data_IF_602904271585
#
_entry.id   IF_602904271585
#
_cell.length_a   1.000
_cell.length_b   1.000
_cell.length_c   1.000
_cell.angle_alpha   90.00
_cell.angle_beta   90.00
_cell.angle_gamma   90.00
#
_symmetry.space_group_name_H-M   'P 1'
#
loop_
_entity.id
_entity.type
_entity.pdbx_description
1 polymer ?
#
# COMPACT_ATOMS: atom_id res chain seq x y z
N UNK A 1 -41.32 -22.23 -2.45
CA UNK A 1 -39.97 -21.70 -2.58
C UNK A 1 -39.00 -21.45 -2.01
N UNK A 2 -38.41 -22.11 -1.77
CA UNK A 2 -37.13 -22.09 -0.78
C UNK A 2 -36.32 -20.73 -1.11
N UNK A 3 -35.89 -19.97 -0.67
CA UNK A 3 -34.54 -18.99 -0.82
C UNK A 3 -33.18 -19.68 -0.95
N UNK A 4 -32.84 -19.55 -2.39
CA UNK A 4 -31.49 -20.62 -2.47
C UNK A 4 -30.47 -18.78 -1.74
N UNK A 5 -29.79 -19.68 -0.97
CA UNK A 5 -28.88 -18.71 -0.48
C UNK A 5 -27.63 -18.53 -1.36
N UNK A 6 -27.32 -17.05 -2.07
CA UNK A 6 -26.42 -17.07 -3.00
C UNK A 6 -24.80 -17.27 -1.65
N UNK A 7 -24.27 -18.44 -2.09
CA UNK A 7 -22.88 -18.62 -1.11
C UNK A 7 -22.00 -17.77 -2.02
N UNK A 8 -21.63 -16.77 -1.80
CA UNK A 8 -20.65 -15.50 -1.89
C UNK A 8 -19.42 -16.71 -2.40
N UNK A 9 -19.23 -17.24 -3.64
CA UNK A 9 -17.87 -17.80 -3.47
C UNK A 9 -16.50 -17.10 -3.07
N UNK A 10 -15.92 -17.68 -2.27
CA UNK A 10 -14.56 -16.82 -2.13
C UNK A 10 -13.70 -17.15 -3.02
N UNK A 11 -13.52 -15.88 -4.50
CA UNK A 11 -12.42 -16.39 -4.89
C UNK A 11 -11.17 -17.62 -4.39
N UNK A 12 -11.24 -18.49 -5.33
CA UNK A 12 -10.00 -19.68 -4.23
C UNK A 12 -8.99 -18.73 -4.93
N UNK A 13 -8.04 -18.66 -3.83
CA UNK A 13 -6.59 -18.14 -3.87
C UNK A 13 -6.04 -19.38 -4.69
N UNK A 14 -5.95 -18.63 -5.50
CA UNK A 14 -4.55 -19.77 -7.10
C UNK A 14 -2.99 -18.90 -6.97
N UNK A 15 -2.40 -19.84 -7.10
CA UNK A 15 -1.01 -19.84 -7.35
C UNK A 15 -0.41 -18.91 -8.50
N UNK A 16 0.18 -17.99 -8.32
CA UNK A 16 0.81 -17.50 -9.26
C UNK A 16 1.68 -18.83 -10.68
N UNK A 17 1.38 -18.14 -12.08
CA UNK A 17 1.57 -19.40 -12.94
C UNK A 17 3.27 -19.27 -12.87
N UNK A 18 4.19 -18.77 -12.43
CA UNK A 18 5.37 -18.98 -12.29
C UNK A 18 5.32 -19.78 -10.87
N UNK A 19 4.67 -19.60 -10.05
CA UNK A 19 5.27 -20.60 -8.62
C UNK A 19 4.54 -22.02 -8.96
N UNK A 20 3.62 -21.99 -9.59
CA UNK A 20 2.83 -23.51 -10.58
C UNK A 20 4.21 -23.96 -11.35
N UNK A 21 4.74 -23.19 -12.19
CA UNK A 21 5.66 -23.92 -13.21
C UNK A 21 6.82 -24.34 -12.66
N UNK A 22 7.36 -23.53 -11.61
CA UNK A 22 8.42 -24.04 -10.64
C UNK A 22 8.38 -25.18 -10.11
N UNK A 23 7.20 -25.42 -9.42
CA UNK A 23 6.57 -26.48 -8.64
C UNK A 23 6.43 -27.93 -9.62
N UNK A 24 6.22 -27.48 -10.53
CA UNK A 24 5.91 -28.78 -11.99
C UNK A 24 7.15 -29.13 -12.24
N UNK A 25 8.43 -28.21 -12.53
CA UNK A 25 9.45 -28.33 -12.43
C UNK A 25 10.41 -29.14 -11.41
N UNK A 26 10.06 -29.24 -10.34
CA UNK A 26 10.63 -29.84 -9.37
C UNK A 26 11.51 -31.41 -9.70
N UNK A 27 12.48 -31.85 -9.71
CA UNK A 27 12.70 -33.50 -9.69
C UNK A 27 12.05 -34.07 -8.32
N UNK A 28 11.69 -33.84 -7.41
CA UNK A 28 10.21 -34.93 -6.51
C UNK A 28 8.98 -34.02 -6.29
N UNK A 29 8.23 -35.10 -7.06
CA UNK A 29 6.62 -34.32 -7.40
C UNK A 29 6.25 -34.23 -6.04
N UNK A 30 6.20 -35.36 -5.41
CA UNK A 30 5.88 -35.87 -3.65
C UNK A 30 6.24 -34.33 -2.79
N UNK A 31 7.14 -34.01 -2.68
CA UNK A 31 7.86 -32.63 -1.95
C UNK A 31 7.05 -31.48 -2.59
N UNK A 32 7.10 -31.44 -3.57
CA UNK A 32 6.36 -30.10 -4.67
C UNK A 32 5.00 -30.04 -4.50
N UNK A 33 4.15 -31.41 -4.45
CA UNK A 33 2.85 -31.48 -3.76
C UNK A 33 2.35 -31.02 -2.35
N UNK A 34 3.52 -31.14 -1.95
CA UNK A 34 3.41 -30.83 -0.48
C UNK A 34 3.95 -29.39 0.16
N UNK A 35 4.62 -28.67 -1.01
CA UNK A 35 4.99 -27.33 -1.04
C UNK A 35 4.11 -26.71 -1.62
N UNK A 36 3.27 -27.22 -2.29
CA UNK A 36 2.08 -26.33 -3.31
C UNK A 36 0.85 -26.49 -2.28
N UNK A 37 0.75 -27.23 -1.48
CA UNK A 37 -0.79 -26.88 -1.04
C UNK A 37 -0.09 -26.28 0.39
N UNK A 38 1.03 -25.84 1.07
CA UNK A 38 1.73 -24.64 1.77
C UNK A 38 1.51 -23.43 1.08
N UNK A 39 1.95 -22.91 -0.37
CA UNK A 39 1.53 -21.94 -0.70
C UNK A 39 -0.05 -21.77 -1.08
N UNK A 40 -0.92 -22.12 -1.17
CA UNK A 40 -2.10 -22.48 -1.48
C UNK A 40 -2.78 -21.78 -0.07
N UNK A 41 -2.36 -22.44 1.10
CA UNK A 41 -2.90 -22.20 2.30
C UNK A 41 -2.51 -21.13 2.69
N UNK A 42 -1.12 -20.85 2.21
CA UNK A 42 -0.69 -19.01 2.50
C UNK A 42 -1.71 -18.13 1.69
N UNK A 43 -1.39 -18.63 0.31
CA UNK A 43 -2.20 -17.40 -0.36
C UNK A 43 -3.63 -16.86 0.05
N UNK A 44 -4.59 -18.24 0.61
CA UNK A 44 -5.66 -18.08 1.56
C UNK A 44 -5.64 -16.86 2.31
N UNK A 45 -4.99 -17.50 3.45
CA UNK A 45 -4.58 -16.60 4.59
C UNK A 45 -3.97 -15.52 4.30
N UNK A 46 -3.27 -14.88 3.39
CA UNK A 46 -3.14 -13.45 2.72
C UNK A 46 -4.32 -12.45 2.34
N UNK A 47 -4.93 -13.76 1.50
CA UNK A 47 -6.80 -12.81 0.82
C UNK A 47 -7.53 -12.52 2.04
N UNK A 48 -7.82 -13.29 2.80
CA UNK A 48 -8.36 -13.07 4.18
C UNK A 48 -8.32 -12.51 5.26
N UNK A 49 -6.51 -11.77 5.58
CA UNK A 49 -5.90 -10.95 6.21
C UNK A 49 -6.76 -9.40 5.26
N UNK A 50 -6.44 -9.57 3.91
CA UNK A 50 -6.30 -8.13 3.28
C UNK A 50 -8.56 -7.88 3.28
N UNK A 51 -9.44 -8.79 3.17
CA UNK A 51 -10.68 -8.42 3.65
C UNK A 51 -10.85 -7.66 4.94
N UNK A 52 -10.05 -7.95 5.69
CA UNK A 52 -10.31 -6.82 6.49
C UNK A 52 -10.64 -5.41 6.68
N UNK A 53 -11.59 -5.11 6.48
CA UNK A 53 -11.97 -3.45 6.50
C UNK A 53 -11.86 -3.23 7.48
N UNK A 54 -11.02 -2.26 7.82
CA UNK A 54 -11.15 -1.59 9.07
C UNK A 54 -11.57 -0.17 9.42
N UNK A 55 -12.09 0.12 7.95
CA UNK A 55 -12.77 1.60 8.03
C UNK A 55 -14.22 1.97 8.68
N UNK A 56 -14.72 0.53 8.82
CA UNK A 56 -15.78 0.99 8.98
C UNK A 56 -15.99 0.70 11.24
N UNK A 57 -14.91 1.17 11.30
CA UNK A 57 -14.60 1.17 12.83
C UNK A 57 -13.93 2.14 13.71
N UNK A 58 -13.92 3.43 12.14
CA UNK A 58 -13.72 4.62 12.29
C UNK A 58 -14.89 5.58 13.04
N UNK A 59 -15.23 5.50 14.12
CA UNK A 59 -15.67 6.78 14.84
C UNK A 59 -15.74 8.05 14.77
N UNK A 60 -15.63 9.11 14.63
CA UNK A 60 -15.43 10.86 14.71
C UNK A 60 -15.67 10.86 16.13
N UNK A 61 -16.15 10.49 17.21
CA UNK A 61 -16.38 10.43 18.23
C UNK A 61 -15.24 9.93 19.42
N UNK A 62 -14.76 10.67 19.51
CA UNK A 62 -13.73 10.11 20.74
C UNK A 62 -14.58 10.29 22.10
N UNK A 63 -15.01 9.05 22.11
CA UNK A 63 -15.74 9.24 23.63
C UNK A 63 -14.39 8.89 24.60
N UNK A 64 -14.83 9.83 25.22
CA UNK A 64 -14.14 10.27 27.34
C UNK A 64 -13.99 8.97 27.99
N UNK A 65 -15.22 8.12 27.86
CA UNK A 65 -15.08 6.84 28.11
C UNK A 65 -14.51 5.81 27.91
N UNK A 66 -13.80 4.65 28.49
CA UNK A 66 -13.59 3.58 27.57
C UNK A 66 -15.28 2.85 27.36
N UNK A 67 -14.29 2.30 26.63
CA UNK A 67 -15.82 1.88 25.76
C UNK A 67 -15.85 0.25 24.78
N UNK A 68 -15.94 -0.85 25.61
CA UNK A 68 -15.73 -2.08 24.84
C UNK A 68 -16.66 -2.24 23.94
N UNK A 69 -17.69 -1.90 23.41
CA UNK A 69 -18.29 -1.92 22.15
C UNK A 69 -17.77 -2.13 20.95
N UNK A 70 -16.48 -1.83 20.77
CA UNK A 70 -15.40 -1.86 19.40
C UNK A 70 -15.00 -3.00 19.49
N UNK A 71 -14.25 -3.26 20.81
CA UNK A 71 -13.96 -5.14 20.96
C UNK A 71 -14.45 -6.02 20.79
N UNK A 72 -15.98 -5.79 21.22
CA UNK A 72 -16.91 -6.61 20.94
C UNK A 72 -17.58 -6.65 19.59
N UNK A 73 -17.57 -5.85 18.65
CA UNK A 73 -17.41 -5.88 17.22
C UNK A 73 -16.14 -6.43 16.67
N UNK A 74 -15.01 -6.31 17.03
CA UNK A 74 -13.57 -6.65 16.26
C UNK A 74 -13.51 -7.97 16.34
N UNK A 75 -14.04 -8.61 17.92
CA UNK A 75 -13.59 -10.00 18.37
C UNK A 75 -13.63 -11.12 17.41
N UNK A 76 -15.29 -11.13 16.53
CA UNK A 76 -15.43 -12.51 16.09
C UNK A 76 -13.99 -11.96 14.92
N UNK A 77 -14.23 -11.01 14.40
CA UNK A 77 -13.11 -10.60 13.26
C UNK A 77 -11.82 -11.14 13.28
N UNK A 78 -11.01 -10.51 14.57
CA UNK A 78 -9.87 -10.77 14.82
C UNK A 78 -9.72 -12.60 15.41
N UNK A 79 -10.77 -13.10 15.71
CA UNK A 79 -11.00 -14.59 16.03
C UNK A 79 -10.77 -15.51 14.75
N UNK A 80 -11.55 -14.93 13.73
CA UNK A 80 -11.44 -15.37 12.03
C UNK A 80 -10.31 -15.27 11.83
N UNK A 81 -9.85 -14.35 11.77
CA UNK A 81 -8.31 -14.06 11.14
C UNK A 81 -6.98 -15.37 12.28
N UNK A 82 -7.10 -15.37 13.58
CA UNK A 82 -6.09 -16.30 13.51
C UNK A 82 -6.81 -17.49 13.55
N UNK A 83 -8.12 -18.03 13.65
CA UNK A 83 -8.55 -19.27 12.63
C UNK A 83 -7.93 -19.60 11.05
N UNK A 84 -7.51 -18.25 10.70
CA UNK A 84 -7.03 -18.62 9.29
C UNK A 84 -5.54 -18.61 8.94
N UNK A 85 -4.76 -17.76 10.19
CA UNK A 85 -3.17 -18.11 9.67
C UNK A 85 -2.83 -19.96 10.82
N UNK A 86 -4.06 -20.28 11.83
CA UNK A 86 -4.01 -21.44 12.08
C UNK A 86 -4.16 -22.24 11.71
N UNK A 87 -4.89 -22.53 10.72
CA UNK A 87 -5.10 -23.00 9.41
C UNK A 87 -4.27 -23.33 8.71
N UNK A 88 -3.39 -22.29 8.14
CA UNK A 88 -1.93 -22.18 7.46
C UNK A 88 -0.73 -23.26 8.19
N UNK A 89 -0.40 -22.55 9.47
CA UNK A 89 0.22 -23.67 10.34
C UNK A 89 -0.23 -24.49 10.64
N UNK A 90 -0.99 -25.46 10.70
CA UNK A 90 -1.33 -26.81 10.54
C UNK A 90 -1.25 -27.40 9.32
N UNK A 91 -1.42 -26.74 7.78
CA UNK A 91 -1.00 -27.36 6.76
C UNK A 91 0.92 -27.54 6.51
N UNK A 92 1.43 -26.52 7.64
CA UNK A 92 3.18 -26.39 7.68
C UNK A 92 2.92 -27.88 8.38
N UNK A 93 2.75 -28.26 9.45
CA UNK A 93 2.81 -29.13 10.75
C UNK A 93 2.68 -30.61 9.79
N UNK A 94 1.53 -30.54 9.05
CA UNK A 94 0.66 -31.76 8.76
C UNK A 94 2.05 -32.56 7.57
N UNK A 95 2.08 -31.32 6.65
CA UNK A 95 2.77 -31.64 4.99
C UNK A 95 4.23 -31.59 5.26
N UNK A 96 4.92 -30.88 6.30
CA UNK A 96 6.48 -30.64 7.12
C UNK A 96 6.45 -30.80 8.93
N UNK A 97 6.10 -32.37 8.94
CA UNK A 97 6.86 -32.80 10.34
C UNK A 97 7.93 -32.38 10.76
N UNK A 98 8.50 -32.26 11.94
CA UNK A 98 10.14 -31.64 12.08
C UNK A 98 10.77 -33.34 12.42
N UNK A 99 10.36 -34.38 12.35
CA UNK A 99 11.45 -35.46 12.31
C UNK A 99 11.31 -35.95 10.28
N UNK A 100 10.88 -35.48 9.34
CA UNK A 100 11.04 -35.77 8.29
C UNK A 100 12.31 -35.98 7.55
N UNK A 101 12.98 -37.42 7.38
CA UNK A 101 14.19 -37.52 6.78
C UNK A 101 14.04 -36.91 5.29
N UNK A 102 14.31 -35.25 4.74
CA UNK A 102 14.94 -35.23 3.81
C UNK A 102 15.54 -35.30 3.49
N UNK A 103 16.18 -35.33 1.88
CA UNK A 103 17.44 -35.46 0.96
C UNK A 103 18.00 -34.10 1.23
N UNK A 104 19.22 -34.07 1.16
CA UNK A 104 20.15 -32.41 1.46
C UNK A 104 19.49 -31.01 0.74
N UNK A 105 19.25 -31.45 -0.37
CA UNK A 105 18.32 -30.78 -1.26
C UNK A 105 16.95 -29.59 -0.72
N UNK A 106 16.06 -30.81 0.42
CA UNK A 106 14.41 -30.52 0.74
C UNK A 106 15.22 -29.97 1.72
N UNK A 107 16.15 -29.85 2.68
CA UNK A 107 16.37 -29.51 4.26
C UNK A 107 16.43 -27.81 4.60
N UNK A 108 16.93 -27.19 3.05
CA UNK A 108 16.91 -25.62 3.27
C UNK A 108 15.55 -25.34 3.25
N UNK A 109 14.78 -25.42 2.28
CA UNK A 109 13.09 -24.96 2.15
C UNK A 109 12.57 -24.75 3.27
N UNK A 110 12.27 -26.58 4.15
CA UNK A 110 11.82 -27.07 5.03
C UNK A 110 12.25 -26.14 6.28
N UNK A 111 13.27 -25.47 6.61
CA UNK A 111 14.00 -24.82 7.68
C UNK A 111 13.77 -23.50 7.27
N UNK A 112 13.11 -22.82 6.44
CA UNK A 112 12.14 -21.41 6.25
C UNK A 112 10.84 -21.89 6.88
N UNK A 113 10.06 -22.88 6.56
CA UNK A 113 8.90 -22.97 6.43
C UNK A 113 8.78 -23.41 8.01
N UNK A 114 9.71 -24.05 8.61
CA UNK A 114 9.81 -23.95 10.44
C UNK A 114 9.94 -22.97 10.92
N UNK A 115 10.91 -22.13 10.61
CA UNK A 115 11.59 -20.49 10.73
C UNK A 115 10.03 -19.95 10.76
N UNK A 116 9.60 -19.80 10.12
CA UNK A 116 8.05 -18.79 9.28
C UNK A 116 7.05 -19.20 10.23
N UNK A 117 6.75 -20.32 10.79
CA UNK A 117 6.19 -20.82 11.54
C UNK A 117 6.14 -20.57 13.01
N UNK A 118 7.00 -20.65 13.40
CA UNK A 118 7.53 -20.43 14.75
C UNK A 118 7.23 -18.87 14.71
N UNK A 119 7.92 -18.38 14.01
CA UNK A 119 7.59 -16.51 13.83
C UNK A 119 6.35 -16.12 13.57
N UNK A 120 5.56 -16.84 12.97
CA UNK A 120 3.86 -16.58 12.96
C UNK A 120 3.00 -16.82 13.81
N UNK A 121 3.66 -17.97 14.86
CA UNK A 121 2.95 -18.73 16.11
C UNK A 121 3.01 -17.89 17.04
N UNK A 122 4.41 -17.68 17.33
CA UNK A 122 4.65 -16.41 18.35
C UNK A 122 3.95 -14.83 18.00
N UNK A 123 3.77 -14.70 16.88
CA UNK A 123 2.88 -13.58 16.64
C UNK A 123 1.22 -13.77 16.93
N UNK A 124 0.75 -14.82 16.41
CA UNK A 124 -0.44 -15.24 17.46
C UNK A 124 -0.56 -15.17 19.09
N UNK A 125 0.44 -15.50 19.78
CA UNK A 125 0.92 -15.28 20.79
C UNK A 125 0.49 -13.88 21.71
N UNK A 126 1.69 -13.13 20.63
CA UNK A 126 1.68 -11.77 21.15
C UNK A 126 0.36 -10.91 20.49
N UNK A 127 -0.07 -11.36 19.63
CA UNK A 127 -1.41 -10.69 19.89
C UNK A 127 -2.50 -11.24 20.45
N UNK A 128 -2.54 -12.44 21.49
CA UNK A 128 -3.32 -12.90 22.42
C UNK A 128 -3.01 -12.00 23.88
N UNK A 129 -1.64 -11.55 23.77
CA UNK A 129 -1.28 -10.97 25.40
C UNK A 129 -1.80 -10.01 25.28
N UNK A 130 -2.12 -9.02 23.82
CA UNK A 130 -2.14 -7.36 23.44
C UNK A 130 -3.89 -7.46 23.21
N UNK A 131 -4.55 -8.10 22.92
CA UNK A 131 -5.98 -8.26 23.59
C UNK A 131 -6.47 -8.77 24.89
N UNK A 132 -5.46 -9.00 25.78
CA UNK A 132 -5.60 -9.11 27.25
C UNK A 132 -5.31 -7.62 27.84
N UNK A 133 -4.51 -6.74 27.04
CA UNK A 133 -3.95 -5.53 27.68
C UNK A 133 -5.70 -4.82 28.15
N UNK A 134 -6.19 -3.91 28.66
CA UNK A 134 -7.03 -3.37 28.83
C UNK A 134 -6.85 -1.76 28.31
N UNK A 135 -5.30 -1.46 28.15
CA UNK A 135 -4.96 -0.18 27.62
C UNK A 135 -4.69 -0.35 26.32
N UNK A 136 -4.85 -1.21 25.08
CA UNK A 136 -4.71 -1.52 24.22
C UNK A 136 -6.44 -1.75 23.55
N UNK A 137 -7.44 -2.16 24.46
CA UNK A 137 -8.71 -2.58 23.95
C UNK A 137 -9.86 -1.55 24.49
N UNK A 138 -9.41 -0.75 25.50
CA UNK A 138 -9.60 0.47 25.75
C UNK A 138 -10.15 2.19 24.55
N UNK A 139 -8.46 1.72 24.31
CA UNK A 139 -8.96 2.66 23.13
C UNK A 139 -8.80 2.38 21.90
N UNK A 140 -10.15 2.94 20.91
CA UNK A 140 -10.35 2.56 19.51
C UNK A 140 -9.16 2.58 18.89
N UNK A 141 -8.31 3.61 18.99
CA UNK A 141 -7.20 4.37 17.91
C UNK A 141 -6.16 3.30 17.99
N UNK A 142 -5.86 2.90 19.26
CA UNK A 142 -4.64 2.07 19.46
C UNK A 142 -5.02 0.73 19.49
N UNK A 143 -6.38 0.11 19.71
CA UNK A 143 -7.11 -1.22 18.96
C UNK A 143 -6.76 -1.44 17.93
N UNK A 144 -7.10 -0.20 16.88
CA UNK A 144 -6.92 -0.43 15.25
C UNK A 144 -5.64 -0.32 14.90
N UNK A 145 -4.68 0.46 15.52
CA UNK A 145 -3.07 0.12 15.51
C UNK A 145 -2.30 -1.11 15.53
N UNK A 146 -2.94 -1.92 16.56
CA UNK A 146 -2.49 -2.74 16.73
C UNK A 146 -2.84 -3.85 15.99
N UNK A 147 -3.99 -4.24 15.56
CA UNK A 147 -4.59 -4.96 14.61
C UNK A 147 -4.33 -4.64 13.45
N UNK A 148 -3.89 -3.55 12.48
CA UNK A 148 -3.08 -3.42 11.41
C UNK A 148 -1.61 -3.45 11.92
N UNK A 149 -0.85 -3.39 12.82
CA UNK A 149 0.59 -3.69 12.96
C UNK A 149 0.43 -5.30 12.85
N UNK A 150 -0.44 -6.10 13.20
CA UNK A 150 -0.24 -7.30 13.47
C UNK A 150 -0.48 -8.27 12.04
N UNK A 151 -1.73 -7.74 11.36
CA UNK A 151 -1.98 -7.90 10.22
C UNK A 151 -0.87 -7.60 9.17
N UNK A 152 0.37 -6.36 9.18
CA UNK A 152 1.40 -6.40 8.18
C UNK A 152 1.85 -7.43 8.88
N UNK A 153 2.91 -7.52 9.94
CA UNK A 153 3.60 -8.53 10.63
C UNK A 153 3.22 -9.75 9.96
N UNK A 154 1.70 -10.07 10.04
CA UNK A 154 1.64 -11.70 9.23
C UNK A 154 1.74 -11.86 7.68
N UNK A 155 1.10 -10.47 7.39
CA UNK A 155 1.38 -10.31 5.57
C UNK A 155 2.56 -10.63 5.23
N UNK A 156 3.64 -10.32 5.94
CA UNK A 156 5.05 -9.60 5.77
C UNK A 156 6.11 -11.48 5.98
N UNK A 157 5.50 -12.11 7.26
CA UNK A 157 6.17 -13.11 7.38
C UNK A 157 5.66 -14.41 6.26
N UNK A 158 4.52 -14.10 5.41
CA UNK A 158 3.82 -15.49 4.78
C UNK A 158 4.59 -15.12 3.76
N UNK A 159 4.66 -13.87 3.27
CA UNK A 159 5.32 -13.37 1.88
C UNK A 159 6.54 -14.02 1.47
N UNK A 160 7.40 -13.46 2.65
CA UNK A 160 8.79 -14.47 2.77
C UNK A 160 8.53 -15.66 2.99
N UNK A 161 7.94 -16.37 3.55
CA UNK A 161 7.81 -17.64 3.44
C UNK A 161 7.92 -18.06 2.15
N UNK A 162 6.72 -17.57 1.41
CA UNK A 162 5.99 -17.68 -0.33
C UNK A 162 7.76 -17.51 -0.97
N UNK A 163 8.05 -15.95 -0.77
CA UNK A 163 9.54 -15.88 -1.89
C UNK A 163 10.75 -16.49 -1.46
N UNK A 164 10.57 -16.85 -0.14
CA UNK A 164 12.21 -17.29 0.02
C UNK A 164 12.65 -18.71 -0.22
N UNK A 165 11.49 -19.53 -0.04
CA UNK A 165 11.33 -21.17 -0.68
C UNK A 165 10.99 -21.31 -1.57
N UNK A 166 10.28 -20.48 -2.77
CA UNK A 166 10.34 -20.30 -4.12
C UNK A 166 11.81 -20.02 -4.97
N UNK A 167 12.28 -18.68 -3.99
CA UNK A 167 13.72 -18.79 -4.17
C UNK A 167 14.71 -19.77 -4.74
N UNK A 168 14.61 -20.62 -3.73
CA UNK A 168 15.67 -21.87 -2.98
C UNK A 168 14.86 -22.66 -4.49
N UNK A 169 14.12 -22.37 -5.01
CA UNK A 169 13.86 -23.93 -6.39
C UNK A 169 14.14 -23.18 -7.88
N UNK A 170 14.26 -22.19 -8.09
CA UNK A 170 15.04 -21.09 -9.18
C UNK A 170 15.08 -19.89 -8.80
N UNK A 171 15.39 -19.21 -9.85
CA UNK A 171 15.36 -17.60 -10.22
C UNK A 171 14.25 -16.69 -10.39
N UNK A 172 13.72 -16.67 -9.15
CA UNK A 172 12.26 -15.65 -9.30
C UNK A 172 12.40 -13.92 -8.77
N UNK A 173 11.54 -13.45 -8.49
CA UNK A 173 10.87 -12.10 -8.31
C UNK A 173 9.75 -12.12 -7.20
N UNK A 174 9.66 -11.62 -6.24
CA UNK A 174 8.38 -11.11 -5.58
C UNK A 174 7.26 -10.69 -5.99
N UNK A 175 7.30 -10.14 -7.27
CA UNK A 175 6.23 -9.90 -8.16
C UNK A 175 5.65 -11.00 -8.81
N UNK A 176 6.22 -12.23 -8.98
CA UNK A 176 6.11 -13.51 -9.59
C UNK A 176 5.35 -14.59 -8.54
N UNK A 177 5.76 -14.93 -7.68
CA UNK A 177 5.46 -15.72 -7.03
C UNK A 177 4.75 -15.36 -5.73
N UNK A 178 5.31 -14.22 -4.90
CA UNK A 178 4.13 -13.23 -3.87
C UNK A 178 2.31 -13.24 -3.89
N UNK A 179 1.69 -14.04 -3.29
CA UNK A 179 0.50 -13.80 -3.43
C UNK A 179 0.65 -12.28 -3.30
N UNK A 180 -0.76 -11.73 -4.08
CA UNK A 180 -1.34 -10.47 -3.57
C UNK A 180 -0.30 -9.10 -3.88
N UNK A 181 0.79 -9.69 -4.33
CA UNK A 181 2.19 -8.38 -4.11
C UNK A 181 1.85 -7.26 -5.12
N UNK A 182 1.27 -8.03 -6.65
CA UNK A 182 0.55 -6.56 -7.74
C UNK A 182 -0.20 -5.44 -7.00
N UNK A 183 -1.27 -6.12 -6.27
CA UNK A 183 -2.03 -5.15 -5.88
C UNK A 183 -1.67 -4.33 -4.10
N UNK A 184 -1.00 -4.76 -3.44
CA UNK A 184 -0.03 -4.31 -2.27
C UNK A 184 0.78 -3.11 -2.65
N UNK A 185 1.61 -3.45 -4.05
CA UNK A 185 2.01 -2.49 -4.75
C UNK A 185 1.61 -1.52 -5.20
N UNK A 186 0.22 -1.78 -5.66
CA UNK A 186 -0.84 -0.49 -6.29
C UNK A 186 -1.36 0.46 -5.41
N UNK A 187 -1.63 -0.37 -4.57
CA UNK A 187 -2.15 0.35 -2.90
C UNK A 187 -1.39 0.99 -2.47
N UNK A 188 0.12 1.23 -2.40
CA UNK A 188 1.01 1.76 -1.62
C UNK A 188 1.41 2.66 -3.22
N UNK A 189 1.90 2.52 -4.37
CA UNK A 189 1.85 3.67 -5.03
C UNK A 189 0.08 4.72 -5.13
N UNK A 190 -0.86 3.95 -5.00
CA UNK A 190 -2.02 4.84 -4.48
C UNK A 190 -1.92 5.69 -3.95
N UNK A 191 -1.67 5.06 -2.05
CA UNK A 191 -1.26 6.28 -1.09
C UNK A 191 -0.64 7.31 -1.23
N UNK A 192 1.10 6.85 -1.95
CA UNK A 192 2.10 7.85 -2.56
C UNK A 192 1.08 8.76 -3.33
N UNK A 193 0.71 8.61 -4.66
CA UNK A 193 0.05 9.06 -5.32
C UNK A 193 -1.22 10.64 -4.76
N UNK A 194 -1.69 9.69 -4.15
CA UNK A 194 -3.39 10.60 -3.66
C UNK A 194 -3.00 11.65 -2.63
N UNK A 195 -2.01 10.74 -1.61
CA UNK A 195 -1.30 12.17 -0.56
C UNK A 195 -0.22 13.26 -1.43
N UNK A 196 0.41 12.99 -2.27
CA UNK A 196 1.26 14.07 -2.94
C UNK A 196 -0.43 15.04 -3.71
N UNK A 197 -0.91 14.68 -4.10
CA UNK A 197 -1.68 15.46 -4.53
C UNK A 197 -2.50 16.03 -3.59
N UNK A 198 -3.10 15.61 -2.39
CA UNK A 198 -3.73 16.18 -1.05
C UNK A 198 -2.33 17.25 -0.68
N UNK A 199 -1.24 16.90 -0.76
CA UNK A 199 -0.04 17.75 -0.15
C UNK A 199 0.12 19.07 -1.16
N UNK A 200 -0.14 18.84 -2.52
CA UNK A 200 -0.70 19.95 -3.88
C UNK A 200 -1.39 21.08 -3.80
N UNK A 201 -2.55 20.31 -2.79
CA UNK A 201 -4.03 20.87 -2.81
C UNK A 201 -3.80 22.08 -1.84
N UNK A 202 -3.16 21.10 0.02
CA UNK A 202 -2.98 22.22 0.96
C UNK A 202 -2.39 22.84 0.90
N UNK A 203 -0.76 22.98 0.06
CA UNK A 203 0.11 24.30 -0.34
C UNK A 203 -0.41 25.19 -0.51
N UNK A 204 -1.47 25.26 -1.88
CA UNK A 204 -2.23 26.15 -2.46
C UNK A 204 -3.30 26.72 -1.94
N UNK A 205 -4.00 25.97 -0.54
CA UNK A 205 -5.31 26.22 0.19
C UNK A 205 -4.26 27.24 1.17
N UNK A 206 -3.03 26.86 1.77
CA UNK A 206 -2.60 27.81 2.41
C UNK A 206 -1.98 28.73 2.35
N UNK A 207 -1.41 29.05 0.68
CA UNK A 207 -1.44 30.32 0.47
C UNK A 207 -2.34 31.62 -0.28
N UNK A 208 -3.71 30.85 -0.38
CA UNK A 208 -5.33 31.34 -0.61
C UNK A 208 -5.87 31.83 1.30
N UNK A 209 -5.54 30.87 2.05
CA UNK A 209 -5.87 31.36 3.38
C UNK A 209 -5.26 32.55 3.78
N UNK A 210 -3.60 32.68 3.32
CA UNK A 210 -2.94 33.60 4.17
C UNK A 210 -3.13 34.92 3.44
N UNK A 211 -3.39 35.02 1.90
CA UNK A 211 -3.98 36.24 1.43
C UNK A 211 -5.50 36.27 1.71
N UNK A 212 -6.36 35.76 2.23
CA UNK A 212 -7.86 35.92 2.38
C UNK A 212 -8.13 37.30 3.27
N UNK A 213 -9.02 38.29 2.61
CA UNK A 213 -9.80 39.00 3.38
C UNK A 213 -10.75 37.75 4.11
N UNK A 214 -11.24 39.31 5.17
CA UNK A 214 -12.39 38.62 6.29
C UNK A 214 -13.57 37.58 5.71
N UNK A 215 -14.19 38.65 5.25
CA UNK A 215 -15.53 37.47 4.40
C UNK A 215 -15.29 36.38 3.68
N UNK A 216 -13.86 36.21 3.19
CA UNK A 216 -13.42 35.34 2.33
C UNK A 216 -13.00 33.46 3.41
N UNK A 217 -13.09 33.71 4.81
CA UNK A 217 -12.16 32.72 5.01
C UNK A 217 -13.00 31.82 5.72
N UNK A 218 -14.49 31.97 6.20
CA UNK A 218 -15.54 31.45 6.22
C UNK A 218 -15.48 30.23 4.74
N UNK A 219 -15.73 31.18 3.79
CA UNK A 219 -15.42 30.46 2.15
C UNK A 219 -13.99 28.72 2.42
N UNK A 220 -13.38 29.83 3.07
CA UNK A 220 -12.24 28.73 2.71
C UNK A 220 -11.86 27.40 3.54
N UNK A 221 -12.88 27.64 4.80
CA UNK A 221 -12.84 26.64 5.31
C UNK A 221 -13.53 25.74 5.19
N UNK A 222 -14.48 25.90 4.80
CA UNK A 222 -15.58 25.55 4.08
C UNK A 222 -15.24 24.72 2.83
N UNK A 223 -14.49 25.31 1.89
CA UNK A 223 -13.66 24.49 0.38
C UNK A 223 -12.65 23.44 1.01
N UNK A 224 -11.96 23.13 2.22
CA UNK A 224 -10.87 22.63 3.20
C UNK A 224 -11.35 21.18 3.86
N UNK A 225 -12.72 21.63 4.19
CA UNK A 225 -13.48 20.60 4.75
C UNK A 225 -13.86 19.51 3.54
N UNK A 226 -14.59 20.63 2.78
CA UNK A 226 -14.79 19.80 1.26
C UNK A 226 -13.60 19.06 0.56
N UNK A 227 -12.54 19.32 1.00
CA UNK A 227 -11.23 18.27 0.20
C UNK A 227 -10.57 17.95 0.79
N UNK A 228 -10.75 17.69 2.15
CA UNK A 228 -10.80 16.65 3.43
C UNK A 228 -11.61 15.67 3.69
N UNK A 229 -13.19 15.76 2.91
CA UNK A 229 -14.09 14.85 2.79
C UNK A 229 -14.19 14.36 1.56
N UNK A 230 -13.57 14.49 0.78
CA UNK A 230 -13.16 14.17 -0.51
C UNK A 230 -11.81 12.95 -0.09
N UNK A 231 -11.05 13.71 0.39
CA UNK A 231 -9.82 12.75 0.68
C UNK A 231 -10.18 11.25 1.32
N UNK A 232 -11.19 11.81 2.29
CA UNK A 232 -11.70 10.38 3.61
C UNK A 232 -12.15 9.17 2.50
N UNK A 233 -13.00 9.70 1.43
CA UNK A 233 -13.55 8.74 0.54
C UNK A 233 -12.51 8.00 -0.85
N UNK A 234 -11.33 8.33 -0.50
CA UNK A 234 -10.21 7.99 -1.52
C UNK A 234 -9.74 6.30 -1.19
N UNK A 235 -9.06 5.70 -2.36
CA UNK A 235 -9.14 4.61 -1.63
C UNK A 235 -7.12 4.69 -0.92
N UNK A 236 -7.00 5.75 -1.25
CA UNK A 236 -5.51 5.95 -0.44
C UNK A 236 -6.06 5.87 1.41
N UNK A 237 -6.98 6.92 1.83
CA UNK A 237 -7.39 7.16 2.86
C UNK A 237 -7.47 5.34 3.61
N UNK A 238 -8.50 4.82 2.68
CA UNK A 238 -8.56 3.20 3.51
C UNK A 238 -6.83 2.41 3.71
N UNK A 239 -6.06 2.70 3.07
CA UNK A 239 -4.74 2.51 3.79
C UNK A 239 -4.13 3.19 4.04
N UNK A 240 -4.50 4.47 4.83
CA UNK A 240 -3.41 4.67 5.50
C UNK A 240 -3.43 4.20 7.21
N UNK A 241 -2.75 4.56 7.83
CA UNK A 241 -2.14 3.76 9.21
C UNK A 241 -3.33 4.75 10.37
N UNK A 242 -3.70 3.50 11.23
CA UNK A 242 -4.73 3.94 12.56
C UNK A 242 -4.30 5.46 12.79
N UNK A 243 -3.21 5.72 13.59
CA UNK A 243 -2.61 6.59 13.95
C UNK A 243 -2.95 8.26 13.00
N UNK A 244 -2.37 7.91 11.78
CA UNK A 244 -2.44 8.90 10.55
C UNK A 244 -4.21 9.41 10.25
N UNK A 245 -5.04 8.42 10.28
CA UNK A 245 -6.25 8.62 10.34
C UNK A 245 -6.96 9.50 11.47
N UNK A 246 -6.89 8.67 12.91
CA UNK A 246 -7.00 9.72 13.90
C UNK A 246 -6.34 11.28 13.78
N UNK A 247 -5.34 11.67 13.25
CA UNK A 247 -5.14 13.03 13.04
C UNK A 247 -5.85 13.81 11.91
N UNK A 248 -6.30 13.06 10.70
CA UNK A 248 -6.69 13.33 9.89
C UNK A 248 -8.73 13.74 10.13
N UNK A 249 -8.94 12.95 11.01
CA UNK A 249 -10.41 12.35 11.68
C UNK A 249 -10.54 14.14 12.85
N UNK A 250 -9.75 14.14 13.55
CA UNK A 250 -8.88 15.33 14.60
C UNK A 250 -8.85 16.78 13.95
N UNK A 251 -8.05 16.64 12.90
CA UNK A 251 -8.19 17.76 11.98
C UNK A 251 -9.67 18.03 11.42
N UNK A 252 -10.11 17.14 10.94
CA UNK A 252 -11.71 17.28 10.30
C UNK A 252 -12.38 17.91 10.72
N UNK A 253 -12.59 17.56 11.91
CA UNK A 253 -13.38 18.06 13.54
C UNK A 253 -13.08 19.47 13.53
N UNK A 254 -12.03 20.15 13.89
CA UNK A 254 -11.32 21.45 13.73
C UNK A 254 -11.82 22.31 12.32
N UNK A 255 -11.51 21.60 11.22
CA UNK A 255 -11.97 22.61 10.46
C UNK A 255 -13.39 22.71 10.32
N UNK A 256 -14.26 21.52 10.68
CA UNK A 256 -15.84 21.97 10.07
C UNK A 256 -16.04 22.85 11.76
N UNK A 257 -15.93 22.71 12.26
CA UNK A 257 -15.67 23.97 13.81
C UNK A 257 -15.87 25.55 13.07
N UNK A 258 -14.38 25.71 12.17
CA UNK A 258 -14.15 27.06 11.44
C UNK A 258 -15.22 27.20 10.18
N UNK A 259 -15.43 25.80 9.74
CA UNK A 259 -16.52 26.08 8.76
C UNK A 259 -17.95 27.01 8.69
N UNK A 260 -18.35 26.30 9.89
CA UNK A 260 -19.80 26.21 10.53
C UNK A 260 -19.36 27.76 10.87
N UNK A 261 -18.19 28.56 11.31
CA UNK A 261 -18.49 29.86 12.17
C UNK A 261 -18.38 30.98 10.97
N UNK A 262 -19.64 32.03 11.66
CA UNK A 262 -20.05 33.21 10.08
C UNK A 262 -18.65 34.16 10.07
N UNK A 263 -17.84 34.29 11.28
CA UNK A 263 -16.49 35.11 10.82
C UNK A 263 -15.30 34.37 11.55
N UNK A 264 -15.00 33.04 11.04
CA UNK A 264 -14.01 32.73 12.06
C UNK A 264 -12.71 33.18 11.62
N UNK A 265 -11.33 33.04 12.83
CA UNK A 265 -10.21 34.07 12.78
C UNK A 265 -9.25 33.13 11.92
N UNK A 266 -9.02 34.28 10.63
CA UNK A 266 -7.94 33.77 9.75
C UNK A 266 -6.81 33.08 10.62
N UNK A 267 -6.58 33.82 11.26
CA UNK A 267 -5.05 33.15 12.22
C UNK A 267 -5.33 31.52 12.71
N UNK A 268 -6.53 30.85 13.14
CA UNK A 268 -6.80 30.09 13.72
C UNK A 268 -6.86 28.90 12.20
N UNK A 269 -7.53 29.86 11.44
CA UNK A 269 -7.88 28.25 9.72
C UNK A 269 -6.35 28.52 9.30
N UNK A 270 -4.72 29.23 9.69
CA UNK A 270 -3.69 29.21 9.21
C UNK A 270 -2.83 28.36 10.01
N UNK A 271 -3.32 28.47 11.11
CA UNK A 271 -2.79 27.66 12.23
C UNK A 271 -3.15 25.57 11.68
N UNK A 272 -4.35 26.16 11.48
CA UNK A 272 -4.80 24.88 11.52
C UNK A 272 -4.56 24.02 10.05
N UNK A 273 -4.43 25.03 8.59
CA UNK A 273 -3.74 24.33 7.23
C UNK A 273 -2.23 23.99 7.59
N UNK A 274 -1.17 24.95 7.73
CA UNK A 274 -0.41 24.27 8.70
C UNK A 274 0.32 23.23 9.31
N UNK A 275 -0.73 22.97 10.13
CA UNK A 275 -0.29 21.98 10.89
C UNK A 275 -0.76 20.61 9.71
N UNK A 276 -1.97 20.93 9.30
CA UNK A 276 -2.91 19.40 8.31
C UNK A 276 -1.53 19.58 7.20
N UNK A 277 -0.70 20.31 6.73
CA UNK A 277 -0.01 20.78 5.36
C UNK A 277 1.45 19.64 5.74
N UNK A 278 1.70 20.03 6.77
CA UNK A 278 2.99 19.62 7.78
C UNK A 278 2.85 18.16 7.67
N UNK A 279 1.45 17.48 8.26
CA UNK A 279 1.11 16.51 8.61
C UNK A 279 1.06 15.66 7.17
N UNK A 280 0.51 16.48 6.10
CA UNK A 280 0.10 15.49 4.70
C UNK A 280 1.78 15.31 4.23
N UNK A 281 2.69 16.65 4.28
CA UNK A 281 4.57 16.42 4.02
C UNK A 281 4.89 15.10 4.74
N UNK A 282 4.18 14.68 6.02
CA UNK A 282 4.84 13.72 7.05
C UNK A 282 4.89 12.55 6.38
N UNK A 283 3.14 12.40 5.29
CA UNK A 283 3.34 10.55 4.98
C UNK A 283 3.90 10.87 3.98
N UNK A 284 4.82 11.23 3.61
CA UNK A 284 5.68 11.43 2.51
C UNK A 284 6.20 10.10 2.76
N UNK A 285 6.52 9.57 4.10
CA UNK A 285 7.45 8.44 4.72
C UNK A 285 7.00 7.37 4.44
N UNK A 286 6.46 6.90 3.29
CA UNK A 286 5.50 5.52 3.11
C UNK A 286 6.49 5.48 1.71
N UNK A 287 7.16 6.50 1.17
CA UNK A 287 8.51 6.25 -0.31
C UNK A 287 8.95 5.58 0.65
N UNK A 288 9.40 5.48 1.88
CA UNK A 288 10.74 4.45 2.66
C UNK A 288 10.16 2.91 2.79
N UNK A 289 8.96 2.69 2.58
CA UNK A 289 8.77 1.04 2.62
C UNK A 289 9.58 0.39 1.69
N UNK A 290 10.46 -0.64 2.16
CA UNK A 290 10.97 -1.43 1.20
C UNK A 290 9.83 -1.80 -0.21
N UNK A 291 8.61 -2.10 -0.22
CA UNK A 291 8.21 -2.43 -0.76
C UNK A 291 8.05 -1.59 -2.67
N UNK A 292 8.30 0.09 -2.14
CA UNK A 292 8.39 0.94 -2.86
C UNK A 292 9.34 1.17 -3.65
N UNK A 293 10.73 0.88 -2.16
CA UNK A 293 12.06 1.13 -2.92
C UNK A 293 12.24 0.07 -4.11
N UNK A 294 11.99 -1.31 -3.98
CA UNK A 294 12.10 -2.21 -4.74
C UNK A 294 11.04 -1.55 -6.32
N UNK A 295 9.83 -1.56 -6.55
CA UNK A 295 9.12 -1.32 -6.95
C UNK A 295 10.04 -0.01 -7.67
N UNK A 296 10.19 0.99 -7.43
CA UNK A 296 10.70 2.46 -7.87
C UNK A 296 11.57 2.14 -8.28
N UNK A 297 12.90 1.33 -8.24
CA UNK A 297 14.32 1.01 -8.63
C UNK A 297 13.57 0.21 -10.21
N UNK A 298 12.81 -0.79 -10.18
CA UNK A 298 12.37 -1.42 -11.18
C UNK A 298 11.88 -0.32 -12.55
N UNK A 299 10.74 0.68 -12.30
CA UNK A 299 10.06 1.65 -12.90
C UNK A 299 11.11 2.42 -13.38
N UNK A 300 12.42 2.89 -12.76
CA UNK A 300 13.21 3.78 -12.86
C UNK A 300 14.28 3.01 -13.69
N UNK A 301 14.69 2.01 -13.80
CA UNK A 301 15.46 1.19 -14.83
C UNK A 301 14.63 1.13 -16.28
N UNK A 302 13.05 0.83 -15.98
CA UNK A 302 12.80 0.32 -17.02
C UNK A 302 11.92 1.84 -17.88
N UNK A 303 12.02 3.22 -17.08
CA UNK A 303 11.94 4.37 -18.15
C UNK A 303 13.25 4.78 -18.39
N UNK A 304 14.50 4.37 -17.70
CA UNK A 304 15.44 4.28 -18.38
C UNK A 304 16.22 4.01 -19.76
N UNK A 305 15.84 2.62 -19.99
CA UNK A 305 15.90 1.72 -21.31
C UNK A 305 14.59 2.35 -22.04
N UNK A 306 13.22 2.88 -21.84
CA UNK A 306 13.25 3.41 -22.82
C UNK A 306 13.22 4.59 -23.25
N UNK A 307 13.85 5.89 -22.62
CA UNK A 307 14.21 7.01 -22.66
C UNK A 307 15.25 7.08 -23.29
N UNK A 308 16.40 6.18 -23.16
CA UNK A 308 17.73 5.97 -24.23
C UNK A 308 17.39 5.63 -25.67
N UNK A 309 16.37 4.59 -25.73
CA UNK A 309 15.64 3.90 -26.92
C UNK A 309 15.29 5.22 -27.28
N UNK A 310 14.79 5.80 -26.59
CA UNK A 310 13.93 7.29 -27.55
C UNK A 310 14.92 8.37 -27.94
N UNK A 311 16.05 8.51 -27.00
CA UNK A 311 16.70 9.34 -27.69
C UNK A 311 17.54 8.82 -28.75
N UNK A 312 17.90 7.47 -28.77
CA UNK A 312 18.82 7.27 -30.18
C UNK A 312 17.93 7.05 -31.26
N UNK A 313 16.35 7.26 -31.37
CA UNK A 313 15.53 7.24 -32.47
C UNK A 313 15.04 8.74 -33.10
N UNK A 314 15.38 9.34 -32.16
CA UNK A 314 14.88 11.27 -32.08
C UNK A 314 15.11 11.96 -33.46
N UNK A 315 16.29 11.33 -33.85
CA UNK A 315 17.29 12.02 -34.98
C UNK A 315 16.93 11.14 -37.16
N UNK A 316 16.46 10.17 -36.48
CA UNK A 316 16.04 8.71 -37.52
C UNK A 316 14.74 8.46 -37.73
N UNK A 317 13.65 8.54 -36.61
CA UNK A 317 12.33 7.75 -36.34
C UNK A 317 11.68 8.78 -35.13
N UNK A 318 11.37 9.53 -35.64
CA UNK A 318 10.59 11.04 -34.29
C UNK A 318 9.36 9.99 -34.25
N UNK A 319 8.69 9.46 -34.71
CA UNK A 319 7.06 8.88 -34.10
C UNK A 319 7.86 7.69 -33.16
N UNK A 320 8.48 6.51 -33.56
CA UNK A 320 9.08 5.86 -32.90
C UNK A 320 9.58 6.45 -31.38
N UNK A 321 10.49 7.42 -31.14
CA UNK A 321 11.12 8.04 -30.35
C UNK A 321 9.85 9.10 -29.34
N UNK A 322 9.04 9.42 -30.42
CA UNK A 322 7.42 9.97 -29.55
C UNK A 322 6.95 8.65 -28.38
N UNK A 323 6.73 7.58 -29.38
CA UNK A 323 6.09 6.22 -28.73
C UNK A 323 6.76 5.97 -27.36
N UNK A 324 8.55 5.72 -27.67
CA UNK A 324 8.93 5.70 -26.52
C UNK A 324 8.81 6.55 -25.60
N UNK A 325 8.98 7.26 -25.56
CA UNK A 325 8.85 8.76 -24.29
C UNK A 325 7.73 8.44 -23.88
N UNK A 326 6.65 8.23 -25.25
CA UNK A 326 4.93 8.16 -24.03
C UNK A 326 4.96 6.97 -23.33
N UNK A 327 5.62 6.16 -23.21
CA UNK A 327 5.76 4.59 -23.03
C UNK A 327 6.35 4.81 -21.67
N UNK A 328 7.57 5.52 -21.82
CA UNK A 328 8.43 6.00 -20.17
C UNK A 328 7.41 6.98 -19.35
N UNK A 329 7.11 7.65 -20.03
CA UNK A 329 5.83 8.87 -19.11
C UNK A 329 5.03 8.07 -18.66
N UNK A 330 4.08 6.80 -19.31
CA UNK A 330 3.45 6.01 -18.69
C UNK A 330 3.99 5.14 -17.71
N UNK A 331 4.82 4.41 -18.03
CA UNK A 331 5.70 3.63 -16.67
C UNK A 331 6.43 4.53 -15.60
N UNK A 332 6.30 6.14 -15.74
CA UNK A 332 7.05 6.73 -14.86
C UNK A 332 5.57 7.68 -14.29
N UNK A 333 4.53 7.36 -14.47
CA UNK A 333 3.30 7.74 -13.33
C UNK A 333 3.25 6.52 -12.57
N UNK A 334 3.79 5.47 -12.37
CA UNK A 334 4.00 4.86 -11.04
C UNK A 334 4.75 5.51 -10.11
N UNK A 335 5.61 6.11 -10.56
CA UNK A 335 6.24 7.42 -9.46
C UNK A 335 6.30 8.36 -8.86
N UNK A 336 4.85 8.78 -9.22
CA UNK A 336 4.08 9.92 -9.09
C UNK A 336 4.21 9.87 -7.23
N UNK A 337 4.39 11.10 -6.76
CA UNK A 337 4.60 10.81 -5.72
C UNK A 337 5.71 10.99 -4.65
N UNK A 338 6.97 10.83 -5.47
CA UNK A 338 8.47 10.03 -5.02
C UNK A 338 9.12 11.47 -4.82
N UNK A 339 8.83 12.88 -6.11
CA UNK A 339 9.47 14.12 -5.94
C UNK A 339 8.41 15.13 -6.70
N UNK A 340 8.92 15.90 -6.09
CA UNK A 340 7.66 17.63 -6.49
C UNK A 340 8.09 17.98 -8.33
N UNK A 341 9.06 17.92 -8.54
CA UNK A 341 9.73 18.10 -9.87
C UNK A 341 8.89 17.25 -10.93
N UNK A 342 9.04 15.90 -10.54
CA UNK A 342 8.93 14.49 -11.38
C UNK A 342 7.61 14.74 -11.47
N UNK A 343 6.87 15.18 -10.48
CA UNK A 343 4.95 15.10 -10.34
C UNK A 343 4.73 16.41 -11.28
N UNK A 344 5.39 17.56 -10.90
CA UNK A 344 5.12 18.70 -12.26
C UNK A 344 4.93 17.95 -13.41
N UNK A 345 6.33 17.28 -14.18
CA UNK A 345 6.25 16.84 -15.23
C UNK A 345 5.68 15.70 -15.39
N UNK A 346 5.20 14.98 -15.11
CA UNK A 346 4.39 13.59 -15.08
C UNK A 346 3.09 14.41 -15.14
N UNK A 347 2.56 15.29 -14.42
CA UNK A 347 1.01 15.65 -14.64
C UNK A 347 0.94 16.49 -16.48
N UNK A 348 1.69 17.25 -16.22
CA UNK A 348 2.28 18.04 -17.72
C UNK A 348 2.07 16.68 -18.75
N UNK A 349 2.91 15.62 -18.86
CA UNK A 349 3.23 14.57 -19.66
C UNK A 349 1.45 14.09 -19.48
N UNK A 350 0.50 13.79 -18.68
CA UNK A 350 -0.42 13.32 -18.81
C UNK A 350 -1.54 13.67 -19.52
N UNK A 351 -1.30 15.25 -19.37
CA UNK A 351 -2.73 16.35 -20.35
C UNK A 351 -1.85 16.58 -21.97
N UNK A 352 -0.56 16.59 -21.60
CA UNK A 352 -0.08 16.65 -23.65
C UNK A 352 -0.12 15.71 -23.86
N UNK A 353 -0.48 15.25 -25.18
CA UNK A 353 -0.33 14.03 -25.81
C UNK A 353 1.33 13.97 -26.16
N UNK A 354 1.85 13.86 -24.79
CA UNK A 354 3.41 13.86 -25.31
C UNK A 354 4.44 12.93 -26.64
N UNK A 355 3.92 12.11 -27.04
CA UNK A 355 3.82 11.04 -28.48
C UNK A 355 3.55 12.19 -29.88
N UNK A 356 2.97 13.13 -29.35
CA UNK A 356 2.67 13.98 -30.79
C UNK A 356 3.06 15.24 -30.85
N UNK A 357 4.38 15.27 -29.86
CA UNK A 357 5.50 16.70 -29.64
C UNK A 357 6.11 16.24 -30.75
N UNK A 358 6.52 17.60 -31.23
CA UNK A 358 7.69 17.93 -32.61
C UNK A 358 9.13 17.54 -31.94
N UNK A 359 9.69 17.36 -33.04
CA UNK A 359 11.50 16.69 -33.10
C UNK A 359 12.15 17.66 -32.31
N UNK A 360 11.94 18.70 -32.37
CA UNK A 360 12.76 20.02 -31.44
C UNK A 360 12.46 19.61 -29.96
N UNK A 361 11.09 19.80 -29.64
CA UNK A 361 10.70 19.78 -28.40
C UNK A 361 10.60 18.02 -27.87
N UNK A 362 10.45 17.31 -28.44
CA UNK A 362 11.01 16.19 -28.46
C UNK A 362 12.28 15.33 -27.51
N UNK A 363 13.18 15.82 -28.39
CA UNK A 363 14.79 16.25 -27.38
C UNK A 363 15.01 16.77 -26.14
N UNK A 364 14.24 17.78 -26.20
CA UNK A 364 14.22 18.55 -24.92
C UNK A 364 13.63 18.00 -24.04
N UNK A 365 12.33 17.41 -24.52
CA UNK A 365 11.61 16.80 -23.24
C UNK A 365 12.49 15.32 -22.84
N UNK A 366 12.76 14.64 -23.73
CA UNK A 366 13.25 13.37 -23.09
C UNK A 366 14.84 13.55 -22.21
N UNK A 367 15.62 15.08 -22.17
CA UNK A 367 16.52 15.06 -21.64
C UNK A 367 15.33 15.34 -20.18
N UNK A 368 14.95 16.31 -20.26
CA UNK A 368 14.38 16.66 -19.30
C UNK A 368 14.30 15.60 -18.01
N UNK A 369 13.43 14.63 -18.80
CA UNK A 369 12.86 13.53 -18.24
C UNK A 369 13.63 12.31 -17.16
N UNK A 370 14.93 12.64 -18.21
CA UNK A 370 16.47 11.51 -17.69
C UNK A 370 16.56 12.46 -17.00
N UNK A 371 17.13 14.14 -16.44
CA UNK A 371 17.13 14.74 -15.69
C UNK A 371 16.63 14.40 -14.38
N UNK A 372 15.18 14.59 -14.19
CA UNK A 372 14.07 14.38 -13.35
C UNK A 372 14.31 12.72 -12.17
N UNK A 373 15.00 11.96 -13.60
CA UNK A 373 14.68 10.08 -12.93
C UNK A 373 16.01 10.32 -12.04
N UNK A 374 17.26 11.02 -13.28
CA UNK A 374 18.67 11.01 -12.30
C UNK A 374 18.62 11.65 -10.87
N UNK A 375 17.95 12.89 -10.83
CA UNK A 375 17.19 13.43 -9.58
C UNK A 375 16.87 12.82 -8.01
N UNK A 376 16.30 11.78 -8.84
CA UNK A 376 15.67 10.77 -7.69
C UNK A 376 16.93 9.93 -7.07
N UNK A 377 16.48 10.23 -5.38
CA UNK A 377 17.74 9.60 -4.49
C UNK A 377 16.87 8.04 -4.48
N UNK A 378 17.83 7.30 -4.76
CA UNK A 378 17.59 5.70 -5.12
C UNK A 378 17.93 5.34 -4.19
N UNK A 379 18.11 5.58 -3.15
CA UNK A 379 18.98 4.86 -1.79
C UNK A 379 17.74 4.02 -0.91
#
# INVERSE_FOLDING_TARGET
>A
MTPVSEAAETPQASLSARLEEILQSHPDPAFAGRLRKVYVATAHAISRLSDLDLVRYEAPVVDSSPDLSLWEEMAPVIRDTVMDVNGLLNVIREEFPAQSPGGASTQAPVGILQEAMSQIAQGITQLGEAMRNPSVVSDRWTLLAEIQRVRARFREQMSNLVFESASLLGEVTRAQVVPGYAAEVKAAVTVRAITADLGRILTARLKKVRDAEAQDVQWNAQQLQTELDAFGRTAAYRNLRAQDKRHVVEMRAEVGRLAILPNPSRAELVAVVEALDTFVQGLSAVNQRQLLIIHDREVWASCGVRLERAMALVGSDPAGAARALAEAAGSGQSLYGRATELDAFLRKARKLQVGQLPPDELRSTIVTFQGLLAGLDVM
#
